data_IF_009978557576
#
_entry.id   IF_009978557576
#
_cell.length_a   1.000
_cell.length_b   1.000
_cell.length_c   1.000
_cell.angle_alpha   90.00
_cell.angle_beta   90.00
_cell.angle_gamma   90.00
#
_symmetry.space_group_name_H-M   'P 1'
#
loop_
_entity.id
_entity.type
_entity.pdbx_description
1 polymer ?
#
# COMPACT_ATOMS: atom_id res chain seq x y z
N UNK A 1 -61.52 -61.46 -15.47
CA UNK A 1 -62.31 -60.45 -14.35
C UNK A 1 -61.06 -59.65 -14.05
N UNK A 2 -61.49 -58.34 -12.97
CA UNK A 2 -60.68 -57.02 -13.29
C UNK A 2 -59.63 -56.77 -12.99
N UNK A 3 -59.07 -55.95 -14.04
CA UNK A 3 -57.86 -54.43 -13.51
C UNK A 3 -56.66 -55.03 -12.74
N UNK A 4 -55.78 -54.42 -12.65
CA UNK A 4 -55.54 -52.98 -13.16
C UNK A 4 -53.62 -52.82 -13.17
N UNK A 5 -53.32 -51.71 -14.13
CA UNK A 5 -51.95 -51.17 -14.61
C UNK A 5 -51.10 -50.73 -12.88
N UNK A 6 -49.54 -50.39 -13.17
CA UNK A 6 -48.72 -49.85 -14.68
C UNK A 6 -47.49 -49.03 -14.84
N UNK A 7 -46.71 -49.33 -15.96
CA UNK A 7 -45.75 -48.37 -16.56
C UNK A 7 -44.33 -48.68 -15.67
N UNK A 8 -42.67 -48.02 -16.30
CA UNK A 8 -42.84 -47.10 -17.29
C UNK A 8 -41.55 -47.14 -17.90
N UNK A 9 -40.08 -46.14 -18.00
CA UNK A 9 -39.02 -46.54 -19.09
C UNK A 9 -38.16 -45.11 -18.48
N UNK A 10 -37.08 -44.84 -19.32
CA UNK A 10 -36.14 -45.04 -20.42
C UNK A 10 -34.63 -44.34 -19.96
N UNK A 11 -33.87 -44.12 -20.82
CA UNK A 11 -32.84 -45.38 -21.63
C UNK A 11 -31.76 -44.39 -22.56
N UNK A 12 -30.71 -45.48 -21.96
CA UNK A 12 -29.21 -45.09 -22.71
C UNK A 12 -28.74 -44.05 -23.04
N UNK A 13 -26.98 -44.50 -23.31
CA UNK A 13 -25.81 -43.86 -24.47
C UNK A 13 -24.63 -42.61 -23.75
N UNK A 14 -23.59 -43.16 -24.67
CA UNK A 14 -22.43 -42.65 -24.54
C UNK A 14 -21.90 -41.71 -25.73
N UNK A 15 -20.81 -41.32 -25.67
CA UNK A 15 -19.94 -40.61 -27.08
C UNK A 15 -18.13 -39.99 -26.67
N UNK A 16 -17.27 -40.22 -27.79
CA UNK A 16 -15.85 -39.80 -27.35
C UNK A 16 -15.72 -38.52 -28.50
N UNK A 17 -14.54 -38.20 -28.22
CA UNK A 17 -13.90 -36.89 -29.23
C UNK A 17 -12.58 -37.33 -29.18
N UNK A 18 -12.09 -35.85 -30.52
CA UNK A 18 -10.63 -36.34 -30.88
C UNK A 18 -10.32 -34.44 -31.14
N UNK A 19 -9.16 -34.00 -30.74
CA UNK A 19 -8.53 -32.85 -30.63
C UNK A 19 -7.67 -32.11 -31.66
N UNK A 20 -7.25 -30.81 -31.99
CA UNK A 20 -6.53 -30.20 -32.53
C UNK A 20 -5.83 -29.22 -31.88
N UNK A 21 -4.29 -28.64 -33.08
CA UNK A 21 -3.49 -27.78 -32.21
C UNK A 21 -3.86 -26.15 -32.18
N UNK A 22 -3.22 -25.51 -31.11
CA UNK A 22 -4.26 -23.71 -31.03
C UNK A 22 -2.82 -23.21 -31.90
N UNK A 23 -3.58 -21.40 -31.81
CA UNK A 23 -3.32 -20.54 -32.87
C UNK A 23 -3.18 -19.40 -31.76
N UNK A 24 -1.76 -18.05 -32.09
CA UNK A 24 -1.92 -16.85 -31.45
C UNK A 24 -3.32 -15.72 -30.87
N UNK A 25 -4.22 -16.16 -32.12
CA UNK A 25 -6.08 -15.54 -32.35
C UNK A 25 -6.75 -16.07 -30.89
N UNK A 26 -6.64 -17.35 -30.65
CA UNK A 26 -7.41 -17.90 -30.01
C UNK A 26 -7.01 -17.56 -28.68
N UNK A 27 -5.87 -16.70 -28.51
CA UNK A 27 -5.66 -16.78 -26.92
C UNK A 27 -6.20 -14.89 -26.43
N UNK A 28 -5.77 -14.28 -27.53
CA UNK A 28 -6.60 -13.08 -27.52
C UNK A 28 -8.09 -13.13 -27.60
N UNK A 29 -8.46 -13.99 -28.60
CA UNK A 29 -9.92 -14.24 -28.73
C UNK A 29 -10.36 -14.85 -27.41
N UNK A 30 -10.18 -15.49 -26.68
CA UNK A 30 -10.09 -16.48 -25.36
C UNK A 30 -10.18 -15.35 -23.77
N UNK A 31 -8.81 -14.30 -24.40
CA UNK A 31 -8.88 -13.23 -22.82
C UNK A 31 -10.44 -12.08 -23.38
N UNK A 32 -10.41 -11.78 -24.87
CA UNK A 32 -12.20 -11.11 -25.17
C UNK A 32 -12.69 -11.47 -24.01
N UNK A 33 -13.17 -12.94 -24.63
CA UNK A 33 -14.47 -13.91 -23.83
C UNK A 33 -14.33 -13.70 -22.86
N UNK A 34 -13.22 -14.10 -21.82
CA UNK A 34 -13.12 -14.02 -20.56
C UNK A 34 -13.42 -12.75 -19.99
N UNK A 35 -13.13 -11.83 -20.31
CA UNK A 35 -13.83 -10.73 -19.92
C UNK A 35 -14.98 -10.15 -20.27
N UNK A 36 -15.17 -10.49 -21.51
CA UNK A 36 -16.85 -10.33 -21.84
C UNK A 36 -17.99 -10.67 -20.73
N UNK A 37 -17.33 -12.34 -20.16
CA UNK A 37 -18.26 -12.92 -19.61
C UNK A 37 -18.15 -12.81 -18.19
N UNK A 38 -17.25 -11.86 -17.52
CA UNK A 38 -17.21 -10.86 -16.44
C UNK A 38 -18.09 -10.00 -16.80
N UNK A 39 -18.20 -9.06 -17.54
CA UNK A 39 -19.12 -7.81 -17.71
C UNK A 39 -20.13 -8.41 -17.45
N UNK A 40 -20.55 -9.37 -18.25
CA UNK A 40 -22.27 -9.59 -18.53
C UNK A 40 -22.40 -10.54 -17.36
N UNK A 41 -21.48 -10.87 -16.78
CA UNK A 41 -22.08 -11.66 -14.87
C UNK A 41 -22.35 -10.56 -14.07
N UNK A 42 -21.62 -9.15 -13.88
CA UNK A 42 -21.74 -7.99 -13.16
C UNK A 42 -22.57 -7.10 -13.32
N UNK A 43 -23.43 -7.67 -15.02
CA UNK A 43 -24.49 -6.94 -15.77
C UNK A 43 -25.56 -7.47 -15.19
N UNK A 44 -25.62 -9.08 -15.15
CA UNK A 44 -26.67 -9.94 -15.01
C UNK A 44 -27.23 -10.45 -13.75
N UNK A 45 -26.20 -10.30 -12.99
CA UNK A 45 -26.92 -10.85 -11.45
C UNK A 45 -26.91 -10.04 -10.46
N UNK A 46 -28.14 -9.51 -10.68
CA UNK A 46 -28.18 -8.73 -9.45
C UNK A 46 -28.47 -9.28 -8.20
N UNK A 47 -27.78 -8.96 -7.12
CA UNK A 47 -27.85 -8.83 -5.62
C UNK A 47 -28.12 -7.84 -4.60
N UNK A 48 -28.85 -8.09 -3.88
CA UNK A 48 -30.05 -6.73 -2.70
C UNK A 48 -28.55 -6.32 -1.86
N UNK A 49 -28.76 -4.65 -2.40
CA UNK A 49 -27.84 -3.86 -1.72
C UNK A 49 -26.41 -4.05 -1.77
N UNK A 50 -26.11 -4.62 -2.73
CA UNK A 50 -24.10 -5.01 -3.46
C UNK A 50 -24.41 -4.57 -4.97
N UNK A 51 -23.34 -3.67 -5.58
CA UNK A 51 -23.20 -3.88 -7.00
C UNK A 51 -21.91 -4.66 -7.04
N UNK A 52 -21.84 -5.36 -8.06
CA UNK A 52 -21.37 -6.23 -9.05
C UNK A 52 -20.00 -5.45 -9.18
N UNK A 53 -18.78 -6.14 -8.65
CA UNK A 53 -17.48 -5.14 -9.37
C UNK A 53 -16.52 -6.68 -10.44
N UNK A 54 -16.27 -6.48 -11.59
CA UNK A 54 -15.48 -7.09 -12.48
C UNK A 54 -14.32 -6.59 -12.50
N UNK A 55 -13.00 -7.37 -12.02
CA UNK A 55 -11.40 -6.80 -12.15
C UNK A 55 -10.65 -7.82 -13.17
N UNK A 56 -10.05 -7.20 -13.45
CA UNK A 56 -8.70 -7.72 -14.76
C UNK A 56 -7.12 -7.27 -14.53
N UNK A 57 -6.20 -8.27 -13.76
CA UNK A 57 -5.06 -7.33 -13.05
C UNK A 57 -4.17 -8.74 -13.33
N UNK A 58 -2.84 -8.19 -13.63
CA UNK A 58 -1.46 -9.07 -13.67
C UNK A 58 -0.61 -9.31 -12.05
N UNK A 59 -1.34 -9.41 -11.29
CA UNK A 59 -1.01 -9.29 -9.92
C UNK A 59 -0.35 -8.03 -9.12
N UNK A 60 -0.38 -6.68 -10.29
CA UNK A 60 -0.10 -5.09 -10.07
C UNK A 60 -0.32 -4.09 -10.51
N UNK A 61 -1.03 -4.52 -12.16
CA UNK A 61 -1.76 -3.27 -12.55
C UNK A 61 -3.19 -4.12 -12.87
N UNK A 62 -4.05 -3.54 -12.96
CA UNK A 62 -5.92 -3.20 -12.79
C UNK A 62 -6.81 -2.52 -13.82
N UNK A 63 -7.89 -3.04 -14.54
CA UNK A 63 -9.02 -2.48 -14.78
C UNK A 63 -9.81 -3.07 -13.76
N UNK A 64 -10.53 -2.05 -13.40
CA UNK A 64 -12.02 -2.59 -12.45
C UNK A 64 -13.12 -1.62 -13.22
N UNK A 65 -14.00 -2.74 -13.30
CA UNK A 65 -15.29 -2.59 -13.58
C UNK A 65 -16.56 -2.99 -12.91
N UNK A 66 -17.80 -1.89 -12.84
CA UNK A 66 -19.04 -2.02 -12.06
C UNK A 66 -20.07 -0.89 -13.00
N UNK A 67 -21.83 -1.06 -13.04
CA UNK A 67 -22.64 -1.08 -13.61
C UNK A 67 -22.62 -0.15 -12.71
N UNK A 68 -23.12 1.62 -13.11
CA UNK A 68 -24.10 2.36 -12.24
C UNK A 68 -25.30 1.99 -12.15
N UNK A 69 -26.16 2.97 -11.26
CA UNK A 69 -27.23 3.03 -11.06
C UNK A 69 -27.72 3.74 -12.85
N UNK A 70 -27.52 4.92 -13.61
CA UNK A 70 -27.48 4.72 -14.84
C UNK A 70 -27.49 3.85 -15.71
N UNK A 71 -27.53 2.27 -15.55
CA UNK A 71 -27.01 0.95 -16.21
C UNK A 71 -25.94 1.68 -16.97
N UNK A 72 -24.90 2.48 -17.15
CA UNK A 72 -23.66 2.69 -17.68
C UNK A 72 -22.83 1.82 -17.16
N UNK A 73 -21.76 1.30 -17.88
CA UNK A 73 -20.39 1.05 -17.40
C UNK A 73 -19.31 1.67 -16.91
N UNK A 74 -19.15 1.79 -15.74
CA UNK A 74 -17.60 2.38 -14.83
C UNK A 74 -16.43 1.86 -14.97
N UNK A 75 -15.44 1.94 -15.37
CA UNK A 75 -14.49 1.36 -15.38
C UNK A 75 -13.48 2.25 -15.22
N UNK A 76 -12.51 1.75 -13.84
CA UNK A 76 -11.48 2.26 -13.52
C UNK A 76 -10.07 1.76 -13.42
N UNK A 77 -9.11 2.13 -13.91
CA UNK A 77 -7.58 1.32 -13.78
C UNK A 77 -6.56 2.22 -13.08
N UNK A 78 -5.83 1.47 -12.84
CA UNK A 78 -4.65 1.91 -12.05
C UNK A 78 -4.16 3.27 -11.89
N UNK A 79 -3.92 4.05 -10.65
CA UNK A 79 -3.24 5.12 -10.74
C UNK A 79 -2.11 5.29 -9.99
N UNK A 80 -1.06 6.10 -10.11
CA UNK A 80 0.08 6.46 -9.76
C UNK A 80 0.01 6.87 -8.24
N UNK A 81 -1.16 7.69 -8.01
CA UNK A 81 -1.71 8.48 -6.55
C UNK A 81 -1.38 7.62 -5.29
N UNK A 82 -2.29 6.54 -5.33
CA UNK A 82 -2.47 5.18 -4.46
C UNK A 82 -0.91 4.37 -4.61
N UNK A 83 -0.95 4.08 -5.96
CA UNK A 83 -0.20 2.92 -5.97
C UNK A 83 1.38 3.48 -7.11
N UNK A 84 2.58 4.08 -5.80
CA UNK A 84 3.36 4.85 -6.47
C UNK A 84 4.35 3.76 -7.30
N UNK A 85 4.31 2.42 -7.48
CA UNK A 85 4.89 1.72 -8.20
C UNK A 85 5.02 1.72 -9.51
N UNK A 86 3.46 1.98 -9.98
CA UNK A 86 3.09 2.73 -11.30
C UNK A 86 4.02 4.06 -11.76
N UNK A 87 4.31 4.61 -10.89
CA UNK A 87 5.19 5.57 -11.73
C UNK A 87 6.17 5.27 -12.63
N UNK A 88 7.05 4.30 -12.57
CA UNK A 88 7.64 3.52 -14.11
C UNK A 88 7.00 3.08 -14.81
N UNK A 89 5.67 2.69 -14.67
CA UNK A 89 4.66 2.10 -15.87
C UNK A 89 4.77 3.19 -16.77
N UNK A 90 3.43 3.65 -15.75
CA UNK A 90 3.10 5.08 -16.38
C UNK A 90 3.27 6.01 -16.53
N UNK A 91 4.47 6.06 -17.60
CA UNK A 91 5.58 7.58 -18.06
C UNK A 91 4.48 8.63 -18.73
N UNK A 92 4.83 9.52 -19.23
CA UNK A 92 4.14 10.50 -19.43
C UNK A 92 3.52 10.26 -21.11
N UNK A 93 4.60 9.49 -21.71
CA UNK A 93 4.11 8.70 -23.21
C UNK A 93 2.65 7.94 -22.93
N UNK A 94 2.75 7.09 -21.74
CA UNK A 94 1.57 6.46 -21.59
C UNK A 94 0.65 6.52 -20.63
N UNK A 95 0.70 7.67 -20.11
CA UNK A 95 -0.55 8.80 -19.21
C UNK A 95 -1.03 9.41 -20.66
N UNK A 96 -0.40 9.91 -21.69
CA UNK A 96 -0.92 10.30 -22.96
C UNK A 96 -1.67 9.38 -23.83
N UNK A 97 -0.98 8.02 -23.34
CA UNK A 97 -2.05 6.84 -24.37
C UNK A 97 -3.24 6.64 -23.68
N UNK A 98 -3.55 6.58 -22.39
CA UNK A 98 -4.85 6.72 -21.59
C UNK A 98 -5.71 7.44 -22.01
N UNK A 99 -5.34 8.83 -21.99
CA UNK A 99 -6.01 10.39 -22.57
C UNK A 99 -6.35 9.92 -23.73
N UNK A 100 -5.46 9.88 -24.59
CA UNK A 100 -5.93 8.92 -26.01
C UNK A 100 -7.15 8.00 -26.33
N UNK A 101 -6.87 6.90 -25.20
CA UNK A 101 -8.04 5.73 -25.20
C UNK A 101 -9.24 6.61 -24.45
N UNK A 102 -9.36 7.78 -24.09
CA UNK A 102 -10.53 8.20 -23.82
C UNK A 102 -10.76 7.95 -22.09
N UNK A 103 -9.35 7.64 -21.44
CA UNK A 103 -9.43 7.62 -20.22
C UNK A 103 -9.40 8.84 -19.26
N UNK A 104 -9.95 9.76 -18.21
CA UNK A 104 -9.55 10.56 -17.23
C UNK A 104 -9.07 10.34 -16.12
N UNK A 105 -8.58 11.04 -15.61
CA UNK A 105 -7.95 11.15 -14.29
C UNK A 105 -8.96 11.49 -13.16
N UNK A 106 -8.98 10.44 -12.23
CA UNK A 106 -10.35 10.46 -11.13
C UNK A 106 -9.19 11.32 -10.06
N UNK A 107 -9.87 12.37 -9.86
CA UNK A 107 -9.17 13.97 -9.12
C UNK A 107 -9.35 13.49 -7.22
N UNK A 108 -10.17 12.21 -7.20
CA UNK A 108 -10.55 11.66 -5.59
C UNK A 108 -9.65 10.52 -5.68
N UNK A 109 -9.01 9.80 -6.46
CA UNK A 109 -8.24 8.88 -6.34
C UNK A 109 -6.95 8.58 -7.17
N UNK A 110 -6.46 9.34 -7.64
CA UNK A 110 -6.05 9.28 -8.75
C UNK A 110 -5.85 8.35 -10.21
N UNK A 111 -6.57 6.98 -10.05
CA UNK A 111 -6.95 6.24 -10.76
C UNK A 111 -7.44 7.19 -12.28
N UNK A 112 -7.21 5.90 -13.46
CA UNK A 112 -7.88 6.61 -14.44
C UNK A 112 -9.22 5.76 -14.88
N UNK A 113 -10.02 6.67 -14.66
CA UNK A 113 -11.84 6.55 -15.16
C UNK A 113 -12.45 6.21 -16.32
N UNK A 114 -13.03 5.39 -16.92
CA UNK A 114 -13.69 5.49 -18.31
C UNK A 114 -15.45 4.98 -17.88
N UNK A 115 -15.78 6.20 -18.70
CA UNK A 115 -17.78 5.62 -18.54
C UNK A 115 -18.14 4.85 -20.10
N UNK A 116 -18.69 3.87 -20.05
CA UNK A 116 -19.01 3.22 -21.35
C UNK A 116 -21.15 3.47 -21.59
N UNK A 117 -21.29 3.57 -22.73
CA UNK A 117 -23.11 3.79 -22.57
C UNK A 117 -23.15 3.01 -22.22
N UNK A 118 -24.92 2.99 -21.42
CA UNK A 118 -25.23 1.99 -21.09
C UNK A 118 -25.61 0.75 -21.87
N UNK A 119 -25.93 0.80 -23.31
CA UNK A 119 -26.20 -0.01 -24.75
C UNK A 119 -24.78 -0.40 -25.45
N UNK A 120 -23.49 0.30 -24.67
CA UNK A 120 -22.07 -0.03 -25.54
C UNK A 120 -22.09 -2.14 -25.17
N UNK A 121 -22.37 -2.78 -26.50
CA UNK A 121 -22.11 -4.27 -26.09
C UNK A 121 -20.79 -4.48 -25.21
N UNK A 122 -20.99 -5.47 -24.32
CA UNK A 122 -19.67 -5.97 -23.33
C UNK A 122 -18.41 -6.72 -23.84
N UNK A 123 -18.77 -6.96 -25.10
CA UNK A 123 -17.32 -7.36 -26.20
C UNK A 123 -16.49 -6.49 -26.94
N UNK A 124 -17.33 -5.19 -27.03
CA UNK A 124 -16.39 -3.78 -27.18
C UNK A 124 -15.50 -3.19 -26.12
N UNK A 125 -16.75 -3.29 -24.99
CA UNK A 125 -15.83 -2.81 -23.54
C UNK A 125 -15.05 -3.63 -23.21
N UNK A 126 -15.00 -5.18 -23.51
CA UNK A 126 -13.70 -6.11 -23.24
C UNK A 126 -12.24 -6.02 -24.21
N UNK A 127 -13.04 -5.47 -25.30
CA UNK A 127 -11.76 -5.39 -26.26
C UNK A 127 -11.08 -3.80 -25.73
N UNK A 128 -11.46 -2.68 -25.45
CA UNK A 128 -11.20 -1.48 -25.16
C UNK A 128 -10.13 -1.87 -23.69
N UNK A 129 -10.47 -2.51 -22.98
CA UNK A 129 -10.41 -2.69 -21.65
C UNK A 129 -9.05 -3.54 -21.68
N UNK A 130 -8.97 -4.68 -23.04
CA UNK A 130 -7.25 -5.02 -23.05
C UNK A 130 -6.77 -4.58 -23.84
N UNK A 131 -7.12 -3.69 -24.79
CA UNK A 131 -6.21 -2.39 -25.33
C UNK A 131 -5.55 -1.77 -24.60
N UNK A 132 -6.37 -1.37 -23.60
CA UNK A 132 -6.05 -0.21 -22.54
C UNK A 132 -4.95 -1.23 -21.91
N UNK A 133 -4.88 -2.31 -21.40
CA UNK A 133 -3.90 -3.03 -20.21
C UNK A 133 -2.63 -3.28 -20.72
N UNK A 134 -2.66 -3.85 -22.63
CA UNK A 134 -1.58 -3.40 -23.37
C UNK A 134 -1.33 -2.55 -24.12
N UNK A 135 -1.72 -1.40 -24.56
CA UNK A 135 -0.82 -0.20 -25.31
C UNK A 135 -0.42 0.65 -23.72
N UNK A 136 -1.19 0.90 -22.67
CA UNK A 136 -0.92 2.02 -21.33
C UNK A 136 -0.02 1.07 -20.37
N UNK A 137 -0.19 -0.05 -19.83
CA UNK A 137 0.11 -0.81 -18.91
C UNK A 137 1.22 -1.76 -19.26
N UNK A 138 1.40 -2.21 -20.30
CA UNK A 138 2.93 -3.08 -20.91
C UNK A 138 2.68 -4.32 -20.15
N UNK A 139 0.95 -5.16 -20.75
CA UNK A 139 0.61 -6.12 -19.95
C UNK A 139 0.36 -7.60 -21.16
N UNK A 140 1.09 -8.69 -21.24
CA UNK A 140 0.92 -10.10 -21.50
C UNK A 140 -0.16 -10.50 -21.31
N UNK A 141 -0.88 -10.63 -22.06
CA UNK A 141 -2.38 -11.22 -21.88
C UNK A 141 -2.46 -12.47 -21.20
N UNK A 142 -1.54 -13.44 -21.18
CA UNK A 142 -1.32 -14.89 -21.08
C UNK A 142 -1.72 -14.43 -19.73
N UNK A 143 -1.04 -13.63 -18.75
CA UNK A 143 -0.95 -13.57 -17.01
C UNK A 143 -2.16 -13.09 -16.38
N UNK A 144 -2.78 -12.44 -17.50
CA UNK A 144 -4.48 -11.64 -16.98
C UNK A 144 -5.07 -12.80 -15.93
N UNK A 145 -5.35 -12.87 -14.46
CA UNK A 145 -6.01 -12.93 -13.82
C UNK A 145 -7.39 -12.11 -13.86
N UNK A 146 -8.49 -13.15 -13.42
CA UNK A 146 -10.11 -12.13 -14.03
C UNK A 146 -10.95 -12.81 -12.59
N UNK A 147 -11.69 -11.74 -11.94
CA UNK A 147 -12.49 -11.92 -10.58
C UNK A 147 -14.05 -11.35 -11.02
N UNK A 148 -15.13 -11.70 -10.20
CA UNK A 148 -15.85 -10.93 -10.04
C UNK A 148 -16.43 -11.12 -8.48
N UNK A 149 -16.38 -9.60 -7.63
CA UNK A 149 -17.09 -9.33 -6.50
C UNK A 149 -18.36 -8.59 -6.66
N UNK A 150 -18.82 -9.11 -5.27
CA UNK A 150 -20.24 -8.13 -5.17
C UNK A 150 -20.23 -7.66 -3.68
N UNK A 151 -19.75 -6.47 -3.44
CA UNK A 151 -19.45 -5.21 -2.80
C UNK A 151 -20.37 -4.97 -1.80
N UNK A 152 -20.57 -4.71 -1.02
CA UNK A 152 -21.76 -3.39 -0.03
C UNK A 152 -22.04 -2.09 -1.19
N UNK A 153 -23.53 -2.08 -1.77
CA UNK A 153 -23.71 -1.30 -2.55
C UNK A 153 -23.87 0.53 -0.99
N UNK A 154 -22.82 1.13 -1.16
CA UNK A 154 -22.55 2.83 -0.36
C UNK A 154 -21.87 3.64 -1.25
N UNK A 155 -21.66 4.61 -0.94
CA UNK A 155 -21.17 5.63 -1.64
C UNK A 155 -20.04 5.88 -1.55
N UNK A 156 -19.20 5.50 -0.60
CA UNK A 156 -17.71 5.48 -0.57
C UNK A 156 -17.63 4.16 -0.17
N UNK A 157 -17.39 3.05 -1.35
CA UNK A 157 -16.86 2.04 -1.17
C UNK A 157 -15.69 1.47 -1.00
N UNK A 158 -15.45 0.69 0.43
CA UNK A 158 -13.99 0.11 0.53
C UNK A 158 -12.81 -0.02 -0.54
N UNK A 159 -11.85 0.54 -0.82
CA UNK A 159 -10.97 0.62 -1.18
C UNK A 159 -9.74 0.62 -1.01
N UNK A 160 -8.63 -0.62 -1.83
CA UNK A 160 -6.97 -0.31 -1.43
C UNK A 160 -6.56 0.30 -0.94
N UNK A 161 -5.89 0.48 -0.23
CA UNK A 161 -4.92 1.57 0.93
C UNK A 161 -3.43 1.81 -0.01
N UNK A 162 -3.20 2.84 0.64
CA UNK A 162 -1.60 3.02 0.31
C UNK A 162 -0.70 1.78 0.17
N UNK A 163 0.53 1.25 -0.26
CA UNK A 163 1.76 0.55 0.19
C UNK A 163 1.00 -1.25 -0.32
N UNK A 164 -0.44 -1.18 -0.74
CA UNK A 164 -0.82 -2.37 -1.32
C UNK A 164 -0.83 -2.66 -2.62
N UNK A 165 -0.74 -3.70 -2.95
CA UNK A 165 -1.10 -4.10 -4.54
C UNK A 165 -2.49 -3.88 -4.77
N UNK A 166 -2.39 -3.29 -5.75
CA UNK A 166 -3.80 -3.19 -6.74
C UNK A 166 -4.52 -2.29 -5.85
N UNK A 167 -3.78 -0.78 -5.10
CA UNK A 167 -3.93 0.13 -4.28
C UNK A 167 -4.62 1.19 -5.26
N UNK A 168 -5.82 1.44 -4.43
CA UNK A 168 -7.38 2.61 -5.04
C UNK A 168 -8.63 1.36 -5.77
N UNK A 169 -8.35 0.27 -5.85
CA UNK A 169 -9.53 -1.03 -6.39
C UNK A 169 -10.47 -0.93 -5.64
N UNK A 170 -11.74 -0.98 -5.59
CA UNK A 170 -12.80 -1.31 -4.88
C UNK A 170 -12.68 -2.43 -4.23
N UNK A 171 -12.72 -2.85 -2.98
CA UNK A 171 -12.35 -4.52 -2.36
C UNK A 171 -13.27 -4.44 -0.99
N UNK A 172 -14.26 -5.39 -1.31
CA UNK A 172 -14.93 -5.90 0.27
C UNK A 172 -14.63 -7.09 0.49
N UNK A 173 -13.42 -7.13 0.72
CA UNK A 173 -12.31 -8.42 1.54
C UNK A 173 -12.48 -8.26 2.68
N UNK A 174 -12.92 -9.09 3.65
CA UNK A 174 -12.95 -8.90 5.03
C UNK A 174 -11.17 -8.44 5.51
N UNK A 175 -10.06 -9.41 4.96
CA UNK A 175 -9.00 -8.91 5.46
C UNK A 175 -7.88 -8.08 4.60
N UNK A 176 -8.39 -7.28 3.79
CA UNK A 176 -8.15 -5.57 3.65
C UNK A 176 -8.85 -4.42 4.99
N UNK A 177 -9.90 -4.60 5.14
CA UNK A 177 -10.62 -3.62 6.08
C UNK A 177 -9.77 -2.82 6.93
N UNK A 178 -8.76 -3.29 7.58
CA UNK A 178 -7.76 -2.92 8.61
C UNK A 178 -6.59 -1.78 7.92
N UNK A 179 -7.11 -1.57 6.44
CA UNK A 179 -6.03 -1.01 5.52
C UNK A 179 -6.32 -0.45 4.93
N UNK A 180 -8.16 -0.21 4.59
CA UNK A 180 -8.66 -0.07 3.66
C UNK A 180 -9.51 1.33 3.57
N UNK A 181 -8.99 2.38 2.81
CA UNK A 181 -9.41 3.97 2.21
C UNK A 181 -11.38 3.70 2.70
N UNK A 182 -11.97 4.03 3.80
CA UNK A 182 -13.15 4.56 3.67
C UNK A 182 -14.00 5.57 3.60
N UNK A 183 -13.43 6.22 2.18
CA UNK A 183 -13.59 7.84 1.95
C UNK A 183 -14.00 8.25 0.53
N UNK A 184 -14.69 8.82 0.16
CA UNK A 184 -15.14 9.72 -1.12
C UNK A 184 -14.04 10.14 -1.89
N UNK A 185 -12.88 10.51 -1.36
CA UNK A 185 -11.62 11.06 -1.52
C UNK A 185 -10.43 10.43 -0.91
N UNK A 186 -9.59 10.29 -1.33
CA UNK A 186 -8.03 10.60 -0.92
C UNK A 186 -6.80 11.79 -1.08
N UNK A 187 -7.34 12.23 0.77
CA UNK A 187 -6.07 13.21 0.81
C UNK A 187 -4.68 11.90 0.85
N UNK A 188 -3.86 12.23 -0.06
CA UNK A 188 -2.16 11.99 0.06
C UNK A 188 -2.14 12.60 1.57
N UNK A 189 -1.33 11.59 2.55
CA UNK A 189 -0.55 12.14 3.70
C UNK A 189 0.49 13.78 3.25
N UNK A 190 0.60 14.72 3.84
CA UNK A 190 1.64 15.55 2.83
C UNK A 190 2.85 14.86 2.67
N UNK A 191 3.36 15.06 1.88
CA UNK A 191 4.74 14.49 1.61
C UNK A 191 6.17 15.18 2.68
N UNK A 192 6.67 14.31 3.09
CA UNK A 192 7.47 14.17 4.30
C UNK A 192 8.72 14.89 4.05
N UNK A 193 8.85 16.00 4.93
CA UNK A 193 9.17 17.71 4.97
C UNK A 193 10.78 17.12 5.03
N UNK A 194 11.42 16.71 3.86
CA UNK A 194 12.73 16.78 3.77
C UNK A 194 13.68 17.86 4.06
N UNK A 195 14.82 17.43 5.60
CA UNK A 195 15.53 18.74 6.28
C UNK A 195 16.81 17.87 6.26
N UNK A 196 17.55 18.81 5.30
CA UNK A 196 18.86 18.62 4.60
C UNK A 196 19.59 18.70 5.59
N UNK A 197 19.34 19.12 6.85
CA UNK A 197 20.31 19.52 7.93
C UNK A 197 19.56 19.16 9.54
N UNK A 198 20.86 19.08 10.50
CA UNK A 198 20.53 18.55 12.30
C UNK A 198 19.44 19.85 12.45
N UNK A 199 19.60 21.10 11.92
CA UNK A 199 19.04 21.75 12.66
C UNK A 199 17.55 22.37 11.78
N UNK A 200 17.57 21.81 10.61
CA UNK A 200 15.84 21.88 9.89
C UNK A 200 15.17 20.47 10.27
N UNK A 201 15.75 19.45 11.05
CA UNK A 201 15.25 18.07 11.94
C UNK A 201 15.02 18.86 13.14
N UNK A 202 15.77 19.10 13.86
CA UNK A 202 15.56 20.53 15.48
C UNK A 202 14.31 20.78 15.30
N UNK A 203 14.03 21.39 14.01
CA UNK A 203 13.01 22.90 13.83
C UNK A 203 11.49 22.18 13.57
N UNK A 204 11.74 20.62 12.64
CA UNK A 204 10.65 19.86 12.48
C UNK A 204 9.99 19.33 13.50
N UNK A 205 10.89 18.31 14.19
CA UNK A 205 10.88 17.19 15.55
C UNK A 205 10.91 17.06 16.98
N UNK A 206 12.00 18.62 16.85
CA UNK A 206 12.20 19.20 18.09
C UNK A 206 11.40 18.91 19.31
N UNK A 207 10.06 19.44 19.10
CA UNK A 207 8.62 19.99 19.96
C UNK A 207 8.26 18.38 20.43
N UNK A 208 8.05 17.59 19.47
CA UNK A 208 7.42 16.16 19.53
C UNK A 208 8.65 15.31 20.62
N UNK A 209 9.89 15.25 20.23
CA UNK A 209 10.85 14.98 20.75
C UNK A 209 11.40 15.55 22.36
N UNK A 210 10.98 16.43 22.41
CA UNK A 210 11.29 17.22 23.76
C UNK A 210 9.90 16.80 24.28
N UNK A 211 8.59 16.89 24.01
CA UNK A 211 7.67 16.21 24.98
C UNK A 211 7.97 14.78 25.28
N UNK A 212 8.35 13.75 24.99
CA UNK A 212 8.85 12.63 24.96
C UNK A 212 9.75 12.61 25.88
N UNK A 213 10.78 13.23 25.50
CA UNK A 213 12.05 13.11 26.83
C UNK A 213 11.65 13.61 28.03
N UNK A 214 10.49 14.50 28.54
CA UNK A 214 10.04 15.00 29.48
C UNK A 214 8.80 14.18 30.10
N UNK A 215 8.44 13.78 28.86
CA UNK A 215 7.30 12.07 29.52
C UNK A 215 8.10 11.43 30.03
N UNK A 216 8.95 10.70 30.01
CA UNK A 216 10.12 9.62 30.59
C UNK A 216 10.03 9.51 31.61
N UNK A 217 11.22 11.67 31.49
CA UNK A 217 11.40 12.12 33.09
C UNK A 217 10.28 11.91 34.13
N UNK A 218 8.95 12.56 33.91
CA UNK A 218 7.82 12.62 34.73
C UNK A 218 7.48 11.14 35.05
N UNK A 219 8.13 10.09 33.95
CA UNK A 219 7.66 8.45 34.80
C UNK A 219 8.81 7.59 35.29
N UNK A 220 9.39 8.48 35.80
CA UNK A 220 10.89 8.21 36.09
C UNK A 220 11.28 6.93 37.47
N UNK A 221 9.52 6.46 37.78
CA UNK A 221 9.46 5.60 38.64
C UNK A 221 8.85 4.24 38.19
N UNK A 222 8.46 4.23 36.95
CA UNK A 222 8.05 3.30 36.03
C UNK A 222 9.27 2.89 34.95
N UNK A 223 8.69 1.93 34.08
CA UNK A 223 9.53 0.94 32.95
C UNK A 223 9.05 1.74 32.20
N UNK A 224 8.56 2.76 31.61
CA UNK A 224 8.59 3.21 30.13
C UNK A 224 10.02 3.44 29.45
N UNK A 225 9.55 3.50 28.53
CA UNK A 225 10.58 4.09 27.46
C UNK A 225 9.87 4.73 25.53
N UNK A 226 10.84 5.32 24.97
CA UNK A 226 10.68 5.92 23.97
C UNK A 226 11.73 5.32 22.72
N UNK A 227 11.22 5.21 21.56
CA UNK A 227 12.22 4.84 20.48
C UNK A 227 11.61 6.09 19.33
N UNK A 228 13.19 6.08 19.33
CA UNK A 228 13.33 7.40 18.34
C UNK A 228 13.39 6.69 16.71
N UNK A 229 12.67 6.40 16.01
CA UNK A 229 12.67 5.28 14.76
C UNK A 229 13.08 5.87 13.11
N UNK A 230 14.16 5.96 12.94
CA UNK A 230 14.38 6.65 11.78
C UNK A 230 14.04 5.73 10.42
N UNK A 231 13.81 4.12 10.51
CA UNK A 231 13.36 3.39 9.91
C UNK A 231 14.94 2.61 9.30
N UNK A 232 16.12 3.12 9.46
CA UNK A 232 17.56 2.27 9.17
C UNK A 232 18.02 2.44 10.41
N UNK A 233 17.91 3.29 11.79
CA UNK A 233 18.53 3.01 12.89
C UNK A 233 17.49 3.73 13.73
N UNK A 234 17.64 3.30 15.29
CA UNK A 234 16.80 3.98 16.44
C UNK A 234 18.09 4.41 17.87
N UNK A 235 17.39 5.35 18.23
CA UNK A 235 18.03 6.06 19.39
C UNK A 235 16.62 5.13 20.53
N UNK A 236 16.92 4.81 21.16
CA UNK A 236 15.77 4.38 22.13
C UNK A 236 16.51 5.02 23.73
N UNK A 237 15.19 5.72 24.52
CA UNK A 237 15.61 6.38 25.62
C UNK A 237 14.82 6.18 26.79
N UNK A 238 15.29 5.73 28.37
CA UNK A 238 14.49 5.13 29.24
C UNK A 238 14.71 5.89 30.57
N UNK A 239 14.14 5.95 31.84
CA UNK A 239 14.97 6.68 32.55
C UNK A 239 15.37 6.00 33.56
N UNK A 240 16.91 6.90 33.99
CA UNK A 240 17.67 5.76 34.94
C UNK A 240 17.25 5.82 36.52
N UNK A 241 17.71 5.03 37.04
CA UNK A 241 16.98 5.47 38.39
C UNK A 241 18.02 6.22 39.49
N UNK A 242 17.00 6.78 40.71
CA UNK A 242 17.41 7.68 41.05
C UNK A 242 18.68 8.22 41.38
N UNK A 243 19.59 9.71 41.26
CA UNK A 243 18.86 10.90 40.83
C UNK A 243 18.80 11.03 39.26
N UNK A 244 18.14 10.55 38.45
CA UNK A 244 17.01 10.37 37.92
C UNK A 244 17.99 11.54 36.44
N UNK A 245 18.87 10.41 36.03
CA UNK A 245 19.74 10.31 34.48
C UNK A 245 18.53 9.53 33.70
N UNK A 246 18.80 10.24 32.42
CA UNK A 246 17.88 9.83 31.17
C UNK A 246 19.12 8.81 30.42
N UNK A 247 18.39 7.59 30.29
CA UNK A 247 19.67 6.74 29.82
C UNK A 247 19.05 6.24 28.17
N UNK A 248 20.33 7.06 27.41
CA UNK A 248 19.64 6.26 25.72
C UNK A 248 20.67 5.49 24.95
N UNK A 249 20.22 4.14 24.19
CA UNK A 249 21.19 3.96 23.54
C UNK A 249 20.87 4.20 21.78
N UNK A 250 21.77 4.31 21.27
CA UNK A 250 22.05 4.24 19.48
C UNK A 250 22.06 2.80 19.27
N UNK A 251 21.39 2.17 18.32
CA UNK A 251 21.52 1.52 18.02
C UNK A 251 23.25 0.68 17.27
N UNK A 252 23.73 0.05 17.26
CA UNK A 252 24.70 -0.07 16.23
C UNK A 252 25.18 -1.42 15.83
N UNK A 253 26.08 -1.82 14.82
CA UNK A 253 26.54 -2.32 13.58
C UNK A 253 26.08 -4.11 14.35
N UNK A 254 26.63 -4.15 16.11
CA UNK A 254 27.03 -5.41 16.45
C UNK A 254 25.47 -6.01 16.72
N UNK A 255 24.61 -4.83 16.79
CA UNK A 255 23.06 -5.18 16.89
C UNK A 255 22.30 -5.79 15.86
N UNK A 256 22.67 -4.90 14.94
CA UNK A 256 22.07 -5.24 13.55
C UNK A 256 23.60 -4.82 12.82
N UNK A 257 23.78 -5.84 11.94
CA UNK A 257 24.83 -6.00 10.79
C UNK A 257 25.00 -4.97 9.83
N UNK A 258 23.56 -4.77 9.29
CA UNK A 258 23.20 -3.61 8.24
C UNK A 258 23.89 -2.49 8.79
N UNK A 259 23.38 -2.14 9.68
CA UNK A 259 24.49 -0.57 9.99
C UNK A 259 26.13 -0.77 9.51
N UNK A 260 27.15 -1.47 9.63
CA UNK A 260 28.01 -1.65 9.10
C UNK A 260 28.26 -0.96 7.54
N UNK A 261 27.63 -0.55 6.81
CA UNK A 261 27.23 0.29 5.88
C UNK A 261 27.21 1.88 6.02
N UNK A 262 27.26 2.03 7.32
CA UNK A 262 25.75 2.88 7.00
C UNK A 262 26.57 3.86 8.64
N UNK A 263 27.30 3.31 9.68
CA UNK A 263 28.19 3.62 11.17
C UNK A 263 29.73 3.50 10.70
N UNK A 264 29.84 4.33 9.46
CA UNK A 264 31.33 4.53 8.93
C UNK A 264 32.42 5.39 10.18
N UNK A 265 33.42 5.14 10.20
CA UNK A 265 34.47 5.98 11.31
C UNK A 265 34.35 6.92 11.56
N UNK A 266 33.78 7.42 11.10
CA UNK A 266 34.11 8.95 10.92
C UNK A 266 32.28 9.67 11.49
N UNK A 267 31.40 8.75 11.86
CA UNK A 267 30.47 8.91 12.55
C UNK A 267 30.07 7.88 13.81
N UNK A 268 30.94 7.22 13.83
CA UNK A 268 31.30 6.65 14.72
C UNK A 268 32.28 7.14 16.16
N UNK A 269 32.98 8.17 15.19
CA UNK A 269 33.95 9.31 16.25
C UNK A 269 32.84 10.66 16.57
N UNK A 270 31.80 10.80 16.08
CA UNK A 270 31.10 11.76 15.86
C UNK A 270 30.09 11.32 17.32
N UNK A 271 29.65 10.35 17.12
CA UNK A 271 28.18 9.28 18.52
C UNK A 271 29.29 9.20 19.95
N UNK A 272 30.62 8.74 19.54
CA UNK A 272 31.44 9.04 20.89
C UNK A 272 32.16 9.98 21.60
N UNK A 273 32.55 11.42 20.02
CA UNK A 273 32.31 12.67 20.44
C UNK A 273 31.31 13.15 21.29
N UNK A 274 30.00 12.89 20.96
CA UNK A 274 28.66 13.41 21.58
C UNK A 274 28.52 12.16 23.19
N UNK A 275 29.34 11.44 23.21
CA UNK A 275 29.66 10.96 25.00
C UNK A 275 29.04 9.71 24.88
N UNK A 276 28.63 9.18 24.27
CA UNK A 276 27.90 7.75 23.86
C UNK A 276 29.54 6.49 23.85
N UNK A 277 29.41 5.82 24.76
CA UNK A 277 30.06 4.49 25.29
C UNK A 277 30.24 3.64 23.54
N UNK A 278 31.21 3.17 23.27
CA UNK A 278 31.27 1.97 22.47
C UNK A 278 30.47 0.70 23.50
N UNK A 279 29.80 0.07 22.14
CA UNK A 279 29.25 -1.77 22.52
C UNK A 279 30.06 -2.51 23.90
N UNK A 280 29.58 -2.96 24.50
CA UNK A 280 30.61 -4.05 25.26
C UNK A 280 29.26 -5.09 26.19
N UNK A 281 28.73 -5.19 27.44
CA UNK A 281 27.71 -6.14 27.44
C UNK A 281 26.29 -6.28 26.73
N UNK A 282 25.85 -4.53 27.24
CA UNK A 282 25.00 -4.87 25.55
C UNK A 282 25.37 -4.42 24.40
N UNK A 283 24.83 -4.53 23.10
CA UNK A 283 25.38 -4.79 21.91
C UNK A 283 25.25 -2.92 21.25
N UNK A 284 24.47 -2.28 22.33
CA UNK A 284 24.53 -0.80 21.23
C UNK A 284 25.52 -0.02 22.51
N UNK A 285 25.48 1.66 21.49
CA UNK A 285 26.49 2.29 22.11
C UNK A 285 25.24 3.26 22.86
N UNK A 286 25.89 3.62 24.57
CA UNK A 286 25.36 4.04 25.33
C UNK A 286 25.45 5.42 26.14
N UNK A 287 24.84 6.28 26.40
CA UNK A 287 24.78 7.34 27.20
C UNK A 287 23.46 7.66 28.52
N UNK A 288 24.66 8.46 29.36
CA UNK A 288 23.51 8.65 30.43
C UNK A 288 23.14 10.55 30.64
N UNK A 289 22.56 11.10 30.06
CA UNK A 289 22.35 11.93 30.38
C UNK A 289 21.56 13.06 31.72
N UNK A 290 22.64 13.83 32.26
CA UNK A 290 22.59 14.27 33.62
C UNK A 290 21.05 14.89 33.73
N UNK A 291 20.58 14.98 34.72
CA UNK A 291 19.33 16.28 35.58
C UNK A 291 19.44 17.15 34.93
N UNK A 292 20.61 18.42 35.22
CA UNK A 292 20.81 19.53 34.63
C UNK A 292 20.59 19.75 32.98
N UNK A 293 20.63 18.68 32.15
CA UNK A 293 20.36 18.75 30.81
C UNK A 293 19.00 19.23 30.88
N UNK A 294 18.52 20.38 29.84
CA UNK A 294 17.42 20.38 29.26
C UNK A 294 16.88 19.18 28.29
N UNK A 295 15.20 19.13 28.48
CA UNK A 295 14.77 18.06 27.41
C UNK A 295 15.14 18.69 26.36
N UNK A 296 14.89 19.87 26.18
CA UNK A 296 15.30 19.94 24.32
C UNK A 296 16.26 20.01 23.65
N UNK A 297 17.86 20.09 24.96
CA UNK A 297 18.72 20.08 24.55
C UNK A 297 19.21 18.11 24.18
N UNK A 298 18.21 17.50 25.41
CA UNK A 298 18.99 16.29 24.79
C UNK A 298 18.07 16.12 23.41
N UNK A 299 16.73 16.04 23.13
CA UNK A 299 15.74 16.21 22.20
C UNK A 299 16.82 17.24 20.59
N UNK A 300 17.60 18.03 21.19
CA UNK A 300 18.49 18.29 19.56
C UNK A 300 19.44 17.61 19.60
N UNK A 301 19.74 17.26 20.84
CA UNK A 301 21.43 16.09 20.32
C UNK A 301 21.03 14.82 20.11
N UNK A 302 19.91 14.15 20.24
CA UNK A 302 18.84 12.71 19.55
C UNK A 302 18.55 13.02 17.92
N UNK A 303 18.23 14.32 17.86
CA UNK A 303 17.68 14.39 16.36
C UNK A 303 19.10 14.81 15.80
N UNK A 304 20.07 15.41 15.87
CA UNK A 304 21.36 15.64 15.65
C UNK A 304 22.20 14.06 14.89
N UNK A 305 21.53 13.34 16.23
CA UNK A 305 22.66 12.18 16.14
C UNK A 305 21.86 11.23 15.14
N UNK A 306 20.33 11.22 15.04
CA UNK A 306 19.69 10.63 14.25
C UNK A 306 20.36 10.81 12.51
N UNK A 307 20.55 12.21 12.44
CA UNK A 307 20.72 12.84 11.08
C UNK A 307 22.28 12.30 10.83
N UNK A 308 23.10 12.59 11.48
CA UNK A 308 24.62 12.41 11.34
C UNK A 308 25.07 10.75 11.42
N UNK A 309 24.47 10.21 11.94
CA UNK A 309 24.84 8.67 12.19
C UNK A 309 24.03 7.93 11.02
N UNK A 310 22.73 8.26 11.04
CA UNK A 310 21.86 7.26 10.03
C UNK A 310 21.46 7.70 8.75
N UNK A 311 21.57 8.75 8.40
CA UNK A 311 21.14 9.68 7.17
C UNK A 311 19.58 9.84 7.02
N UNK A 312 18.98 10.39 8.22
CA UNK A 312 17.79 10.09 8.71
C UNK A 312 17.82 11.91 8.39
N UNK A 313 16.74 12.03 7.25
CA UNK A 313 16.16 13.21 6.82
C UNK A 313 14.60 13.64 6.44
N UNK A 314 14.54 13.19 7.00
CA UNK A 314 12.49 13.39 7.22
C UNK A 314 11.81 12.74 6.27
N UNK A 315 12.44 12.36 5.20
CA UNK A 315 11.47 11.74 4.31
C UNK A 315 10.99 10.44 4.49
N UNK A 316 11.16 10.06 5.94
CA UNK A 316 9.84 9.32 6.49
C UNK A 316 9.68 10.44 7.33
N UNK A 317 8.22 10.61 8.27
CA UNK A 317 8.30 11.00 9.26
C UNK A 317 8.38 9.89 10.22
N UNK A 318 9.22 10.43 10.93
CA UNK A 318 10.41 9.95 12.31
C UNK A 318 8.62 9.09 13.29
N UNK A 319 9.23 7.99 13.46
CA UNK A 319 8.43 6.63 13.74
C UNK A 319 8.68 6.94 15.83
N UNK A 320 7.71 7.00 16.67
CA UNK A 320 8.41 7.89 17.84
C UNK A 320 7.21 6.68 18.61
N UNK A 321 7.50 5.65 18.72
CA UNK A 321 7.45 4.53 19.96
C UNK A 321 7.11 4.51 21.40
N UNK A 322 6.39 4.45 21.74
CA UNK A 322 6.17 4.57 23.53
C UNK A 322 5.72 3.89 24.09
N UNK A 323 5.94 3.18 25.05
CA UNK A 323 5.47 2.15 26.61
C UNK A 323 5.98 3.19 27.55
#
# INVERSE_FOLDING_TARGET
MRQQRARFAAAITLLMTLGATAAPGHAEEAAVDRVDAALQNITSIVRAKKVGYATIWDGNKYVQCHRLPSREMRCEAAGPTLQPSLKRVLTIERQNRLAALGWTVDPAFGNYAKVFPADAPTGQISADILRTLTEAYDINLQDLELKTDWVVDIPCPPRNGPSQNLAGMVSGAPSMLSTALLTCSYAAKPQPQTAETAEALIKLYGPSVTAEIQRLRVNAAHRVYAVFDSGIGYIQCMPETPPVALYCEAQSAESWAALSAVLKPDRVARLTAAGYKEPGRAPNYSKSYPLTLTDAAIAAEILTLLHDLYDYTGATKLDVKTD
#
